data_IF_815735198937
#
_entry.id   IF_815735198937
#
_cell.length_a   1.000
_cell.length_b   1.000
_cell.length_c   1.000
_cell.angle_alpha   90.00
_cell.angle_beta   90.00
_cell.angle_gamma   90.00
#
_symmetry.space_group_name_H-M   'P 1'
#
loop_
_entity.id
_entity.type
_entity.pdbx_description
1 polymer ?
#
# COMPACT_ATOMS: atom_id res chain seq x y z
N UNK A 1 13.74 -28.18 5.21
CA UNK A 1 15.05 -28.24 6.39
C UNK A 1 14.45 -28.08 7.49
N UNK A 2 14.50 -28.23 8.96
CA UNK A 2 14.19 -27.16 10.40
C UNK A 2 14.88 -26.92 10.94
N UNK A 3 14.40 -26.45 12.18
CA UNK A 3 15.26 -25.62 13.15
C UNK A 3 15.23 -26.65 14.47
N UNK A 4 16.31 -26.56 15.09
CA UNK A 4 16.50 -27.13 16.59
C UNK A 4 17.78 -26.47 17.39
N UNK A 5 17.35 -25.55 18.19
CA UNK A 5 17.89 -24.50 18.98
C UNK A 5 18.98 -23.66 17.81
N UNK A 6 20.15 -24.00 17.70
CA UNK A 6 20.81 -22.82 16.69
C UNK A 6 21.01 -23.90 15.56
N UNK A 7 20.85 -24.60 15.70
CA UNK A 7 21.44 -25.89 14.45
C UNK A 7 20.20 -25.86 13.48
N UNK A 8 20.69 -25.58 11.91
CA UNK A 8 19.41 -25.79 10.89
C UNK A 8 19.84 -27.04 10.26
N UNK A 9 18.93 -28.01 9.97
CA UNK A 9 18.89 -29.26 9.61
C UNK A 9 18.42 -29.31 8.23
N UNK A 10 19.11 -29.86 7.45
CA UNK A 10 18.26 -29.86 5.62
C UNK A 10 18.22 -31.17 5.72
N UNK A 11 17.04 -31.78 4.31
CA UNK A 11 17.22 -32.67 3.65
C UNK A 11 17.76 -32.84 2.82
N UNK A 12 18.10 -34.19 2.54
CA UNK A 12 19.79 -34.27 1.63
C UNK A 12 19.55 -33.50 0.45
N UNK A 13 20.63 -32.59 -0.07
CA UNK A 13 20.43 -32.21 -1.25
C UNK A 13 19.83 -30.56 -1.07
N UNK A 14 19.32 -30.56 -0.23
CA UNK A 14 18.53 -28.84 0.15
C UNK A 14 19.31 -28.11 0.94
N UNK A 15 20.45 -28.31 1.17
CA UNK A 15 21.71 -27.71 1.25
C UNK A 15 22.43 -26.53 0.03
N UNK A 16 22.12 -25.86 -0.19
CA UNK A 16 22.10 -25.22 -1.22
C UNK A 16 22.99 -23.16 -1.60
N UNK A 17 23.78 -23.40 -0.55
CA UNK A 17 23.97 -21.97 -0.20
C UNK A 17 24.75 -21.03 -0.84
N UNK A 18 25.30 -21.65 -2.40
CA UNK A 18 25.39 -20.99 -3.46
C UNK A 18 24.57 -20.23 -4.40
N UNK A 19 23.31 -21.00 -4.28
CA UNK A 19 21.84 -20.46 -4.89
C UNK A 19 20.94 -19.30 -4.50
N UNK A 20 20.61 -18.79 -5.20
CA UNK A 20 19.99 -17.90 -4.67
C UNK A 20 18.39 -17.95 -3.93
N UNK A 21 18.04 -19.25 -4.39
CA UNK A 21 16.92 -19.92 -3.39
C UNK A 21 17.40 -20.67 -2.22
N UNK A 22 18.25 -21.36 -1.95
CA UNK A 22 18.89 -21.96 -0.68
C UNK A 22 19.37 -20.92 0.38
N UNK A 23 19.77 -18.98 -0.37
CA UNK A 23 20.20 -18.38 0.11
C UNK A 23 18.61 -17.51 1.15
N UNK A 24 17.86 -17.67 -0.23
CA UNK A 24 16.34 -17.31 0.64
C UNK A 24 15.55 -17.70 1.59
N UNK A 25 16.39 -19.09 1.40
CA UNK A 25 15.58 -21.05 2.60
C UNK A 25 16.24 -20.33 3.85
N UNK A 26 17.96 -19.96 3.57
CA UNK A 26 18.51 -19.79 4.58
C UNK A 26 18.20 -18.49 5.72
N UNK A 27 17.98 -17.73 5.07
CA UNK A 27 16.87 -16.00 5.72
C UNK A 27 15.85 -16.67 6.53
N UNK A 28 15.03 -17.71 5.92
CA UNK A 28 13.85 -17.96 6.50
C UNK A 28 13.94 -18.39 7.35
N UNK A 29 14.95 -19.39 7.58
CA UNK A 29 15.40 -20.30 9.16
C UNK A 29 15.87 -19.88 10.18
N UNK A 30 16.62 -18.60 9.12
CA UNK A 30 17.60 -17.29 10.54
C UNK A 30 16.55 -17.05 11.07
N UNK A 31 15.53 -16.37 10.53
CA UNK A 31 14.86 -15.56 11.43
C UNK A 31 13.63 -16.32 11.96
N UNK A 32 13.47 -17.71 11.88
CA UNK A 32 13.28 -18.84 13.29
C UNK A 32 14.42 -19.14 14.11
N UNK A 33 15.08 -19.18 13.93
CA UNK A 33 16.44 -18.70 15.20
C UNK A 33 16.65 -18.00 15.82
N UNK A 34 16.56 -16.57 14.91
CA UNK A 34 16.32 -15.37 15.73
C UNK A 34 15.22 -15.41 17.23
N UNK A 35 14.36 -15.71 16.39
CA UNK A 35 13.01 -15.50 17.30
C UNK A 35 12.52 -17.04 18.44
N UNK A 36 13.59 -17.80 18.17
CA UNK A 36 13.75 -18.85 19.22
C UNK A 36 14.22 -18.37 20.14
N UNK A 37 15.38 -17.26 19.93
CA UNK A 37 16.21 -16.55 21.11
C UNK A 37 15.35 -15.84 22.54
N UNK A 38 14.28 -15.86 21.69
CA UNK A 38 13.50 -14.92 22.59
C UNK A 38 12.76 -15.79 23.73
N UNK A 39 12.14 -17.00 23.80
CA UNK A 39 11.53 -18.01 24.57
C UNK A 39 11.98 -18.98 25.12
N UNK A 40 12.79 -19.30 26.23
CA UNK A 40 13.87 -20.15 26.68
C UNK A 40 12.83 -21.45 27.06
N UNK A 41 11.65 -21.00 27.39
CA UNK A 41 10.55 -21.93 27.69
C UNK A 41 10.10 -23.07 26.41
N UNK A 42 10.33 -23.04 24.99
CA UNK A 42 10.38 -24.41 24.11
C UNK A 42 10.70 -24.74 23.11
N UNK A 43 12.00 -25.69 23.67
CA UNK A 43 12.68 -26.63 23.04
C UNK A 43 11.58 -27.46 22.35
N UNK A 44 10.81 -27.15 21.00
CA UNK A 44 10.02 -27.83 20.33
C UNK A 44 10.80 -27.96 18.75
N UNK A 45 10.83 -29.31 18.20
CA UNK A 45 10.90 -29.71 17.03
C UNK A 45 9.69 -29.72 16.40
N UNK A 46 9.85 -28.78 15.65
CA UNK A 46 7.99 -28.61 14.84
C UNK A 46 8.66 -29.68 13.26
N UNK A 47 7.97 -31.08 13.22
CA UNK A 47 8.21 -31.38 12.38
C UNK A 47 7.34 -31.07 11.23
N UNK A 48 7.12 -30.22 10.08
CA UNK A 48 6.43 -30.21 9.07
C UNK A 48 7.07 -31.46 7.72
N UNK A 49 6.20 -32.32 7.88
CA UNK A 49 5.97 -32.84 6.17
C UNK A 49 5.80 -31.60 5.71
N UNK A 50 6.94 -31.19 4.47
CA UNK A 50 6.96 -30.21 3.52
C UNK A 50 6.42 -30.53 2.34
N UNK A 51 5.25 -30.60 1.78
CA UNK A 51 4.47 -30.72 0.53
C UNK A 51 5.31 -29.84 -0.05
N UNK A 52 5.74 -30.51 -1.66
CA UNK A 52 6.37 -29.54 -2.34
C UNK A 52 5.80 -28.51 -2.29
N UNK A 53 6.88 -27.36 -1.51
CA UNK A 53 6.40 -25.94 -1.43
C UNK A 53 5.84 -25.08 -2.59
N UNK A 54 4.44 -25.57 -2.75
CA UNK A 54 2.98 -24.75 -3.30
C UNK A 54 3.74 -23.03 -2.87
N UNK A 55 4.26 -22.14 -3.41
CA UNK A 55 4.61 -20.79 -3.10
C UNK A 55 3.38 -20.07 -3.61
N UNK A 56 2.51 -20.10 -2.99
CA UNK A 56 1.28 -19.31 -3.12
C UNK A 56 1.75 -17.84 -2.74
N UNK A 57 1.77 -17.62 -4.35
CA UNK A 57 1.92 -15.93 -4.53
C UNK A 57 1.06 -15.25 -3.14
N UNK A 58 1.58 -14.01 -2.45
CA UNK A 58 1.40 -13.73 -1.34
C UNK A 58 0.17 -12.73 -2.08
N UNK A 59 -0.62 -12.47 -2.11
CA UNK A 59 -2.23 -11.24 -2.63
C UNK A 59 -1.61 -10.69 -2.42
N UNK A 60 -1.43 -9.31 -3.45
CA UNK A 60 -0.79 -8.23 -3.47
C UNK A 60 -1.81 -7.45 -2.39
N UNK A 61 -1.42 -7.10 -1.68
CA UNK A 61 -2.23 -5.75 -0.55
C UNK A 61 -2.81 -5.12 -1.41
N UNK A 62 -4.24 -4.44 -1.12
CA UNK A 62 -4.98 -4.41 -1.85
C UNK A 62 -5.28 -2.61 -1.11
N UNK A 63 -5.28 -1.40 -1.85
CA UNK A 63 -6.13 -0.55 -1.42
C UNK A 63 -7.24 -0.14 -2.49
N UNK A 64 -8.80 -0.41 -1.89
CA UNK A 64 -9.51 -0.07 -2.26
C UNK A 64 -9.82 1.82 -2.31
N UNK A 65 -10.47 2.27 -3.20
CA UNK A 65 -10.51 3.64 -3.79
C UNK A 65 -12.16 3.82 -4.34
N UNK A 66 -12.83 4.40 -3.27
CA UNK A 66 -14.10 4.56 -3.73
C UNK A 66 -13.79 5.82 -4.66
N UNK A 67 -15.19 6.24 -5.62
CA UNK A 67 -14.73 7.28 -7.04
C UNK A 67 -16.01 7.92 -6.69
N UNK A 68 -15.84 9.78 -6.71
CA UNK A 68 -16.94 11.10 -6.61
C UNK A 68 -16.56 12.08 -8.12
N UNK A 69 -17.57 11.52 -8.92
CA UNK A 69 -16.97 12.11 -10.04
C UNK A 69 -18.14 13.13 -10.11
N UNK A 70 -17.95 14.40 -10.04
CA UNK A 70 -18.81 15.35 -10.45
C UNK A 70 -19.39 15.92 -12.06
N UNK A 71 -20.45 16.57 -12.29
CA UNK A 71 -20.78 16.84 -13.08
C UNK A 71 -19.89 18.14 -13.60
N UNK A 72 -19.61 17.32 -15.12
CA UNK A 72 -18.32 18.71 -16.03
C UNK A 72 -17.04 18.00 -15.49
N UNK A 73 -16.85 17.04 -14.85
CA UNK A 73 -15.75 16.26 -14.60
C UNK A 73 -15.33 15.22 -15.22
N UNK A 74 -14.07 14.79 -15.87
CA UNK A 74 -13.55 13.95 -16.65
C UNK A 74 -13.35 12.72 -15.96
N UNK A 75 -14.17 11.90 -16.52
CA UNK A 75 -14.57 9.96 -15.80
C UNK A 75 -13.09 9.40 -16.14
N UNK A 76 -12.11 9.71 -15.22
CA UNK A 76 -10.83 9.08 -16.08
C UNK A 76 -10.32 8.10 -14.68
N UNK A 77 -11.74 7.69 -13.83
CA UNK A 77 -11.20 6.41 -13.03
C UNK A 77 -10.75 5.38 -13.24
N UNK A 78 -11.48 4.61 -14.32
CA UNK A 78 -10.44 3.24 -15.21
C UNK A 78 -9.29 3.36 -15.32
N UNK A 79 -8.63 4.42 -15.97
CA UNK A 79 -7.63 5.05 -16.34
C UNK A 79 -6.31 4.99 -15.67
N UNK A 80 -6.85 5.46 -14.24
CA UNK A 80 -6.47 6.08 -13.03
C UNK A 80 -5.83 5.06 -12.16
N UNK A 81 -6.68 4.17 -11.98
CA UNK A 81 -6.74 2.68 -11.02
C UNK A 81 -5.54 1.50 -12.13
N UNK A 82 -6.08 1.96 -13.56
CA UNK A 82 -5.58 1.03 -14.05
C UNK A 82 -3.69 1.56 -14.40
N UNK A 83 -2.83 2.68 -14.27
CA UNK A 83 -1.64 3.22 -14.39
C UNK A 83 -1.57 3.12 -13.33
N UNK A 84 -2.03 3.54 -12.24
CA UNK A 84 -1.61 3.14 -10.33
C UNK A 84 -0.93 1.34 -10.49
N UNK A 85 -1.90 0.43 -10.87
CA UNK A 85 -1.56 -0.92 -10.77
C UNK A 85 0.15 -1.46 -12.14
N UNK A 86 0.13 -1.12 -12.82
CA UNK A 86 1.02 -0.86 -14.11
C UNK A 86 2.32 -0.13 -13.03
N UNK A 87 2.23 0.64 -12.87
CA UNK A 87 3.90 1.42 -12.23
C UNK A 87 3.68 0.20 -10.63
N UNK A 88 2.79 0.09 -9.94
CA UNK A 88 3.13 -0.84 -8.75
C UNK A 88 3.21 -2.24 -9.01
N UNK A 89 3.13 -2.68 -10.28
CA UNK A 89 3.66 -3.86 -10.53
C UNK A 89 4.71 -3.91 -11.28
N UNK A 90 5.15 -2.67 -11.65
CA UNK A 90 6.39 -2.96 -12.44
C UNK A 90 7.87 -2.35 -11.36
N UNK A 91 7.58 -1.92 -10.75
CA UNK A 91 8.12 -1.61 -9.35
C UNK A 91 8.47 -2.36 -8.20
N UNK A 92 7.30 -3.65 -8.18
CA UNK A 92 7.15 -5.16 -7.73
C UNK A 92 6.47 -4.89 -6.31
N UNK A 93 6.18 -3.78 -5.96
CA UNK A 93 5.92 -3.19 -4.74
C UNK A 93 4.54 -4.12 -3.79
N UNK A 94 4.21 -4.89 -4.33
CA UNK A 94 3.17 -5.84 -3.78
C UNK A 94 1.88 -5.06 -2.84
N UNK A 95 1.72 -4.23 -4.47
CA UNK A 95 0.59 -3.41 -4.05
C UNK A 95 -0.69 -3.56 -5.20
N UNK A 96 -1.90 -3.44 -4.89
CA UNK A 96 -2.61 -3.33 -6.38
C UNK A 96 -3.63 -1.88 -5.26
N UNK A 97 -4.27 -1.38 -6.51
CA UNK A 97 -5.42 -0.45 -5.94
C UNK A 97 -6.37 -0.86 -6.76
N UNK A 98 -7.91 -0.89 -6.20
CA UNK A 98 -8.88 -1.54 -6.89
C UNK A 98 -10.17 -0.18 -6.60
N UNK A 99 -10.70 -0.29 -7.52
CA UNK A 99 -12.37 0.66 -7.56
C UNK A 99 -12.93 -0.14 -6.42
N UNK A 100 -13.84 0.73 -6.04
CA UNK A 100 -14.84 0.54 -4.51
C UNK A 100 -15.67 1.33 -5.26
N UNK A 101 -17.04 1.36 -4.47
CA UNK A 101 -18.40 2.27 -4.86
C UNK A 101 -17.62 3.76 -5.97
N UNK A 102 -18.03 3.95 -6.81
CA UNK A 102 -18.78 4.76 -7.77
C UNK A 102 -19.85 5.28 -7.86
N UNK A 103 -19.64 6.64 -7.58
CA UNK A 103 -20.80 7.50 -7.14
C UNK A 103 -20.33 8.65 -8.77
N UNK A 104 -21.54 9.20 -9.01
CA UNK A 104 -21.50 10.35 -10.21
C UNK A 104 -22.52 11.23 -9.95
N UNK A 105 -22.04 12.62 -9.99
CA UNK A 105 -23.40 13.71 -9.14
C UNK A 105 -23.66 14.19 -10.55
N UNK A 106 -25.29 14.61 -10.26
CA UNK A 106 -25.21 15.65 -11.28
C UNK A 106 -25.04 17.31 -11.34
N UNK A 107 -25.78 17.87 -12.12
CA UNK A 107 -25.09 19.47 -12.23
C UNK A 107 -25.73 20.15 -10.71
N UNK A 108 -26.74 19.47 -9.93
CA UNK A 108 -27.65 20.29 -9.18
C UNK A 108 -26.51 20.15 -7.51
N UNK A 109 -26.41 19.04 -7.75
CA UNK A 109 -25.56 18.43 -6.47
C UNK A 109 -24.08 18.96 -6.62
N UNK A 110 -23.75 18.49 -7.70
CA UNK A 110 -21.75 19.45 -7.75
C UNK A 110 -22.15 21.39 -7.42
N UNK A 111 -22.78 21.96 -8.01
CA UNK A 111 -23.41 23.10 -7.56
C UNK A 111 -23.51 23.56 -5.92
N UNK A 112 -24.25 22.66 -5.64
CA UNK A 112 -23.93 22.60 -4.09
C UNK A 112 -23.10 22.51 -3.28
N UNK A 113 -22.38 21.59 -3.80
CA UNK A 113 -20.73 21.60 -3.18
C UNK A 113 -19.77 22.38 -3.30
N UNK A 114 -19.58 22.50 -4.77
CA UNK A 114 -18.74 23.54 -5.36
C UNK A 114 -18.98 25.03 -5.36
N UNK A 115 -20.36 25.54 -5.17
CA UNK A 115 -20.89 26.65 -5.39
C UNK A 115 -21.10 27.29 -6.79
N UNK A 116 -21.05 28.96 -7.30
CA UNK A 116 -21.53 28.58 -8.38
C UNK A 116 -20.67 29.02 -9.56
N UNK A 117 -19.72 29.23 -8.99
CA UNK A 117 -18.33 28.80 -10.15
C UNK A 117 -18.09 27.45 -10.54
N UNK A 118 -18.56 26.39 -10.14
CA UNK A 118 -18.26 25.28 -10.33
C UNK A 118 -16.40 24.46 -10.21
N UNK A 119 -15.78 25.29 -9.36
CA UNK A 119 -14.19 25.27 -9.39
C UNK A 119 -14.37 24.76 -8.08
N UNK A 120 -13.02 23.59 -7.50
CA UNK A 120 -12.96 23.55 -6.20
C UNK A 120 -11.85 24.85 -5.40
N UNK A 121 -12.25 24.95 -4.15
CA UNK A 121 -11.30 25.47 -3.85
C UNK A 121 -9.70 25.12 -3.53
N UNK A 122 -8.63 25.43 -3.73
CA UNK A 122 -7.34 24.96 -3.58
C UNK A 122 -7.49 24.97 -2.14
N UNK A 123 -6.74 23.39 -1.91
CA UNK A 123 -6.45 23.67 -0.13
C UNK A 123 -5.39 24.29 0.18
N UNK A 124 -5.33 25.22 0.48
CA UNK A 124 -3.77 25.77 0.97
C UNK A 124 -3.20 25.84 2.28
N UNK A 125 -1.87 25.17 2.70
CA UNK A 125 -1.35 24.42 3.41
C UNK A 125 -1.91 23.21 4.00
N UNK A 126 -2.50 23.19 5.44
CA UNK A 126 -3.56 22.85 5.97
C UNK A 126 -4.62 22.76 6.13
N UNK A 127 -4.91 24.02 5.73
CA UNK A 127 -6.19 24.48 5.77
C UNK A 127 -7.12 23.56 4.90
N UNK A 128 -8.29 23.12 5.09
CA UNK A 128 -9.37 22.63 4.10
C UNK A 128 -10.76 23.72 4.56
N UNK A 129 -11.25 24.30 2.85
CA UNK A 129 -12.21 25.11 2.86
C UNK A 129 -13.67 23.92 2.65
N UNK A 130 -14.78 25.15 2.90
CA UNK A 130 -15.90 24.64 3.03
C UNK A 130 -16.32 23.70 1.79
N UNK A 131 -16.26 24.03 0.96
CA UNK A 131 -16.73 23.06 -0.41
C UNK A 131 -15.73 22.19 -0.55
N UNK A 132 -14.35 21.91 0.03
CA UNK A 132 -13.49 20.57 0.35
C UNK A 132 -14.33 19.86 1.71
N UNK A 133 -14.47 20.20 2.33
CA UNK A 133 -15.58 20.15 3.60
C UNK A 133 -16.74 19.49 3.43
N UNK A 134 -16.98 19.53 2.66
CA UNK A 134 -18.92 19.29 1.82
C UNK A 134 -18.28 18.06 0.84
N UNK A 135 -17.35 18.23 0.09
CA UNK A 135 -16.99 16.64 -0.66
C UNK A 135 -16.61 15.66 -0.22
N UNK A 136 -15.45 16.12 0.96
CA UNK A 136 -15.12 15.01 1.34
C UNK A 136 -15.71 13.91 2.40
N UNK A 137 -16.76 14.61 2.67
CA UNK A 137 -17.85 13.83 3.33
C UNK A 137 -18.51 13.21 2.83
N UNK A 138 -18.70 13.22 1.29
CA UNK A 138 -19.63 12.04 0.32
C UNK A 138 -18.93 10.60 0.22
N UNK A 139 -19.45 9.49 0.10
CA UNK A 139 -19.18 8.24 -0.62
C UNK A 139 -18.00 7.94 0.10
N UNK A 140 -18.46 7.49 1.41
CA UNK A 140 -17.30 7.20 2.37
C UNK A 140 -17.92 5.75 2.94
N UNK A 141 -16.25 5.04 3.04
CA UNK A 141 -16.35 3.75 3.78
C UNK A 141 -15.21 3.53 4.81
N UNK A 142 -15.38 3.39 5.73
CA UNK A 142 -14.65 2.73 6.72
C UNK A 142 -13.32 2.33 6.20
N UNK A 143 -12.14 2.22 6.17
CA UNK A 143 -10.56 2.07 5.77
C UNK A 143 -10.75 1.83 4.19
N UNK A 144 -11.60 2.82 3.50
CA UNK A 144 -10.96 3.77 2.21
C UNK A 144 -11.04 4.45 1.68
N UNK A 145 -9.65 4.77 0.98
CA UNK A 145 -10.15 6.00 0.19
C UNK A 145 -11.29 6.42 -0.67
N UNK A 146 -11.11 7.70 -0.57
CA UNK A 146 -11.80 8.32 -1.79
C UNK A 146 -11.17 9.53 -2.76
N UNK A 147 -11.37 9.17 -3.87
CA UNK A 147 -11.57 10.34 -4.86
C UNK A 147 -11.92 10.86 -5.62
N UNK A 148 -11.91 11.95 -5.90
CA UNK A 148 -12.98 12.81 -6.42
C UNK A 148 -12.59 13.75 -7.52
N UNK A 149 -13.21 13.80 -8.94
CA UNK A 149 -12.94 13.94 -9.92
C UNK A 149 -13.38 15.44 -10.07
N UNK A 150 -13.00 16.31 -9.75
CA UNK A 150 -14.18 17.97 -10.03
C UNK A 150 -13.79 18.81 -11.25
N UNK A 151 -14.41 19.09 -11.71
CA UNK A 151 -14.50 20.19 -12.97
C UNK A 151 -13.05 20.95 -13.26
N UNK A 152 -12.47 21.81 -12.50
CA UNK A 152 -11.43 22.51 -11.95
C UNK A 152 -11.31 22.77 -10.59
N UNK A 153 -10.18 23.30 -10.39
CA UNK A 153 -10.03 24.18 -9.14
C UNK A 153 -9.70 25.74 -9.62
N UNK A 154 -9.66 26.09 -8.06
CA UNK A 154 -9.49 27.90 -8.17
C UNK A 154 -8.19 28.19 -7.28
N UNK A 155 -7.71 28.96 -7.28
CA UNK A 155 -7.26 29.63 -8.99
C UNK A 155 -6.53 27.85 -10.11
N UNK A 156 -5.50 27.80 -9.68
CA UNK A 156 -5.92 26.60 -10.91
C UNK A 156 -4.71 25.31 -10.24
N UNK A 157 -4.96 24.05 -10.32
CA UNK A 157 -4.31 22.67 -9.78
C UNK A 157 -4.46 21.62 -10.43
N UNK A 158 -3.97 21.00 -10.90
CA UNK A 158 -4.16 19.24 -11.50
C UNK A 158 -4.88 18.23 -10.64
N UNK A 159 -4.62 18.42 -9.46
CA UNK A 159 -4.62 17.75 -8.39
C UNK A 159 -4.17 17.80 -7.03
N UNK A 160 -4.19 17.26 -6.38
CA UNK A 160 -3.82 17.23 -4.64
C UNK A 160 -4.52 15.73 -3.99
N UNK A 161 -4.05 15.49 -2.95
CA UNK A 161 -4.28 14.92 -1.96
C UNK A 161 -4.05 15.95 -0.36
N UNK A 162 -5.39 14.92 0.17
CA UNK A 162 -6.18 15.24 1.31
C UNK A 162 -5.62 14.60 2.31
N UNK A 163 -4.72 14.74 3.39
CA UNK A 163 -3.96 13.48 4.44
C UNK A 163 -4.53 14.10 5.74
N UNK A 164 -4.92 12.99 6.25
CA UNK A 164 -5.99 13.29 7.51
C UNK A 164 -4.88 13.25 8.65
N UNK A 165 -3.41 13.44 9.06
CA UNK A 165 -2.53 13.92 9.99
C UNK A 165 -2.63 15.28 9.89
N UNK A 166 -2.45 15.77 8.79
CA UNK A 166 -2.25 17.30 8.21
C UNK A 166 -4.01 18.15 7.84
N UNK A 167 -4.57 18.07 7.47
CA UNK A 167 -5.74 18.66 7.30
C UNK A 167 -6.96 18.09 8.10
N UNK A 168 -7.06 17.19 9.18
CA UNK A 168 -8.62 16.85 9.49
C UNK A 168 -9.42 16.51 9.34
N UNK A 169 -9.21 16.10 7.77
CA UNK A 169 -10.31 15.25 7.40
C UNK A 169 -10.07 13.64 6.69
N UNK A 170 -10.71 12.86 6.28
CA UNK A 170 -10.25 11.51 5.97
C UNK A 170 -9.29 11.79 4.29
N UNK A 171 -8.51 11.00 4.85
CA UNK A 171 -7.89 10.47 3.34
C UNK A 171 -8.94 10.47 2.16
N UNK A 172 -8.27 11.32 0.81
CA UNK A 172 -9.06 11.97 -0.01
C UNK A 172 -7.88 12.32 -1.48
N UNK A 173 -8.30 12.19 -2.61
CA UNK A 173 -7.34 12.26 -3.62
C UNK A 173 -8.46 13.38 -4.61
N UNK A 174 -7.97 14.54 -5.01
CA UNK A 174 -9.06 15.54 -5.53
C UNK A 174 -8.21 15.61 -7.01
N UNK A 175 -8.75 14.90 -7.59
CA UNK A 175 -8.34 15.39 -9.26
C UNK A 175 -9.48 16.11 -10.26
N UNK A 176 -8.58 17.51 -11.22
CA UNK A 176 -9.25 18.18 -12.23
C UNK A 176 -9.02 17.93 -13.19
N UNK A 177 -9.80 18.14 -14.53
CA UNK A 177 -9.83 18.24 -15.33
C UNK A 177 -8.16 18.08 -16.35
N UNK A 178 -7.73 18.92 -15.63
CA UNK A 178 -6.12 19.16 -16.33
C UNK A 178 -5.34 18.23 -15.70
N UNK A 179 -5.36 17.59 -14.73
CA UNK A 179 -4.42 16.14 -14.57
C UNK A 179 -4.11 15.52 -15.25
N UNK A 180 -2.78 15.05 -15.16
CA UNK A 180 -1.94 14.76 -16.27
C UNK A 180 -2.02 12.85 -15.72
N UNK A 181 -1.66 12.06 -16.34
CA UNK A 181 -1.81 10.61 -16.58
C UNK A 181 -1.13 10.03 -15.18
N UNK A 182 -0.61 10.48 -14.69
CA UNK A 182 0.48 10.47 -13.29
C UNK A 182 -0.12 11.13 -12.07
N UNK A 183 -0.93 12.41 -12.27
CA UNK A 183 -1.35 12.89 -11.25
C UNK A 183 -2.08 12.37 -10.04
N UNK A 184 -2.79 11.34 -10.36
CA UNK A 184 -3.50 10.65 -9.69
C UNK A 184 -2.75 9.14 -8.73
N UNK A 185 -1.70 8.77 -9.51
CA UNK A 185 -0.88 7.83 -8.66
C UNK A 185 0.09 8.74 -7.55
N UNK A 186 0.61 9.49 -8.37
CA UNK A 186 1.39 10.78 -7.64
C UNK A 186 0.74 11.32 -6.30
N UNK A 187 -0.20 11.04 -5.96
CA UNK A 187 -1.05 11.77 -5.03
C UNK A 187 -1.36 11.00 -3.88
N UNK A 188 -2.04 9.63 -4.45
CA UNK A 188 -2.00 8.27 -3.87
C UNK A 188 -0.24 7.77 -2.73
N UNK A 189 0.44 8.43 -4.29
CA UNK A 189 1.65 8.14 -3.26
C UNK A 189 2.00 9.02 -2.07
N UNK A 190 1.63 10.34 -1.84
CA UNK A 190 1.71 11.18 -0.65
C UNK A 190 0.35 10.64 0.33
N UNK A 191 -0.20 10.36 0.17
CA UNK A 191 -0.91 9.33 1.01
C UNK A 191 -0.63 8.28 2.01
N UNK A 192 -0.55 7.09 0.44
CA UNK A 192 0.36 6.03 1.23
C UNK A 192 1.77 5.82 1.61
N UNK A 193 2.69 6.90 1.58
CA UNK A 193 4.05 7.01 2.25
C UNK A 193 3.92 7.75 3.08
N UNK A 194 2.27 8.49 3.38
CA UNK A 194 2.84 9.42 4.12
C UNK A 194 3.71 10.32 4.78
N UNK A 195 4.13 10.75 3.48
CA UNK A 195 4.85 11.92 3.11
C UNK A 195 4.27 12.95 1.99
N UNK A 196 4.79 14.49 2.69
CA UNK A 196 4.41 15.29 1.74
C UNK A 196 5.45 16.35 0.43
N UNK A 197 6.63 15.11 0.87
CA UNK A 197 7.85 15.77 0.07
C UNK A 197 7.79 15.36 -1.32
N UNK A 198 8.52 16.14 -1.99
CA UNK A 198 8.77 15.56 -3.09
C UNK A 198 10.43 15.17 -3.60
N UNK A 199 10.43 13.85 -4.68
CA UNK A 199 11.66 13.46 -5.05
C UNK A 199 12.47 14.53 -5.45
N UNK A 200 13.81 14.50 -5.58
CA UNK A 200 14.51 15.00 -6.61
C UNK A 200 15.16 14.57 -7.88
N UNK A 201 14.80 13.42 -8.28
CA UNK A 201 15.06 12.20 -9.32
C UNK A 201 13.81 12.60 -10.37
N UNK A 202 14.03 13.39 -10.99
CA UNK A 202 12.79 13.39 -12.43
C UNK A 202 12.11 12.12 -12.67
N UNK A 203 13.16 10.73 -12.52
CA UNK A 203 12.11 9.93 -13.10
C UNK A 203 11.36 9.16 -11.82
N UNK A 204 11.26 9.62 -11.05
CA UNK A 204 10.82 9.59 -9.49
C UNK A 204 9.26 9.79 -9.84
N UNK A 205 8.35 8.96 -9.47
CA UNK A 205 6.67 9.00 -9.61
C UNK A 205 6.99 10.19 -8.46
N UNK A 206 7.68 10.27 -7.55
CA UNK A 206 7.14 11.46 -6.10
C UNK A 206 7.84 12.54 -6.89
N UNK A 207 8.64 12.57 -7.97
CA UNK A 207 8.89 14.21 -8.11
C UNK A 207 8.17 15.48 -8.58
N UNK A 208 8.61 16.00 -7.83
CA UNK A 208 7.08 17.69 -8.68
C UNK A 208 7.06 17.16 -10.41
N UNK A 209 5.97 17.84 -10.22
CA UNK A 209 5.70 18.27 -11.73
C UNK A 209 6.33 19.12 -12.63
N UNK A 210 7.17 19.72 -12.16
CA UNK A 210 7.89 20.89 -12.69
C UNK A 210 9.40 20.28 -13.16
N UNK A 211 9.48 18.90 -12.34
CA UNK A 211 10.95 18.39 -13.03
C UNK A 211 10.12 16.97 -13.81
N UNK A 212 9.42 16.31 -13.36
CA UNK A 212 8.97 14.63 -13.21
C UNK A 212 8.52 14.13 -14.61
N UNK A 213 9.91 13.67 -15.35
CA UNK A 213 9.40 13.02 -16.55
C UNK A 213 8.23 11.88 -16.66
N UNK A 214 6.85 12.35 -16.39
CA UNK A 214 5.93 11.84 -16.55
C UNK A 214 5.68 10.81 -17.76
N UNK A 215 5.59 9.23 -17.21
CA UNK A 215 5.47 8.14 -17.73
C UNK A 215 6.40 7.32 -17.42
N UNK A 216 7.66 7.96 -17.06
CA UNK A 216 8.81 6.85 -16.47
C UNK A 216 8.23 6.33 -15.11
N UNK A 217 7.81 7.23 -14.15
CA UNK A 217 7.19 7.07 -13.05
C UNK A 217 7.33 5.97 -12.18
N UNK A 218 9.27 5.99 -11.51
CA UNK A 218 9.90 5.11 -10.67
C UNK A 218 9.56 5.04 -9.57
N UNK A 219 9.22 3.91 -8.77
CA UNK A 219 8.87 3.87 -7.55
C UNK A 219 9.95 3.13 -6.70
N UNK A 220 10.59 3.13 -5.46
CA UNK A 220 11.51 2.75 -5.21
C UNK A 220 11.74 1.38 -4.07
N UNK A 221 12.00 0.78 -3.83
CA UNK A 221 11.79 -0.73 -2.93
C UNK A 221 11.37 -0.27 -1.53
N UNK A 222 11.97 1.44 -1.35
CA UNK A 222 11.81 1.51 0.06
C UNK A 222 10.33 2.39 0.19
N UNK A 223 9.68 3.28 -1.06
CA UNK A 223 8.11 3.68 -1.13
C UNK A 223 7.77 2.57 -0.82
N UNK A 224 7.83 1.71 -2.01
CA UNK A 224 6.87 0.32 -1.92
C UNK A 224 6.54 -0.20 -0.62
N UNK A 225 8.20 -0.15 0.03
CA UNK A 225 7.76 -0.25 1.59
C UNK A 225 6.78 0.63 2.37
N UNK A 226 7.21 1.56 2.25
CA UNK A 226 6.11 2.49 2.94
C UNK A 226 4.86 2.18 2.73
N UNK A 227 4.16 2.58 1.69
CA UNK A 227 3.37 2.03 0.79
C UNK A 227 2.36 0.94 1.11
N UNK A 228 2.95 0.21 1.69
CA UNK A 228 2.41 -1.21 2.07
C UNK A 228 2.04 -1.16 3.70
N UNK A 229 3.21 -0.75 4.19
CA UNK A 229 2.92 -0.31 5.99
C UNK A 229 1.54 0.20 6.30
N UNK A 230 1.21 1.27 5.54
CA UNK A 230 0.55 2.36 5.52
C UNK A 230 -1.49 2.13 5.22
N UNK A 231 -1.17 0.56 4.50
CA UNK A 231 -2.31 0.05 3.85
C UNK A 231 -2.48 -0.82 4.96
N UNK A 232 -1.64 -1.31 5.84
CA UNK A 232 -1.86 -2.53 6.76
C UNK A 232 -2.23 -2.06 8.20
N UNK A 233 -2.83 -0.54 8.26
CA UNK A 233 -3.39 -0.29 9.49
C UNK A 233 -4.46 0.73 8.70
N UNK A 234 -5.54 0.76 9.17
CA UNK A 234 -6.55 1.20 8.51
C UNK A 234 -6.94 3.07 9.49
N UNK A 235 -6.68 3.69 8.86
CA UNK A 235 -7.42 5.66 9.49
C UNK A 235 -8.43 5.42 10.15
N UNK A 236 -8.28 4.92 11.12
CA UNK A 236 -9.83 4.55 12.06
C UNK A 236 -9.46 3.64 13.53
N UNK A 237 -9.41 4.08 14.50
CA UNK A 237 -9.77 2.81 15.86
C UNK A 237 -8.78 2.20 16.08
N UNK A 238 -7.94 2.41 17.39
CA UNK A 238 -7.63 1.16 18.22
C UNK A 238 -7.99 -0.37 18.04
N UNK A 239 -7.18 -1.28 17.41
CA UNK A 239 -7.53 -2.21 17.98
C UNK A 239 -6.62 -3.08 18.71
N UNK A 240 -6.56 -3.77 19.89
CA UNK A 240 -5.66 -4.37 20.41
C UNK A 240 -5.94 -5.86 19.99
N UNK A 241 -4.46 -6.62 20.02
CA UNK A 241 -3.67 -7.46 19.67
C UNK A 241 -4.99 -9.18 20.06
N UNK A 242 -5.62 -9.94 19.49
CA UNK A 242 -6.08 -11.01 19.98
C UNK A 242 -5.18 -12.69 20.42
N UNK A 243 -4.95 -13.43 20.95
CA UNK A 243 -4.37 -14.29 21.69
C UNK A 243 -4.28 -15.38 21.03
N UNK A 244 -3.10 -15.74 20.45
CA UNK A 244 -3.16 -17.00 19.77
C UNK A 244 -3.29 -18.25 20.51
N UNK A 245 -4.19 -19.42 19.45
CA UNK A 245 -4.62 -20.76 20.46
C UNK A 245 -3.69 -21.89 20.18
N UNK A 246 -3.84 -22.78 21.52
CA UNK A 246 -2.98 -23.51 21.95
C UNK A 246 -3.39 -25.63 21.11
N UNK A 247 -2.29 -26.10 21.16
CA UNK A 247 -2.67 -27.41 20.24
C UNK A 247 -1.28 -28.32 20.12
N UNK A 248 -1.58 -29.69 20.44
CA UNK A 248 -0.23 -30.45 21.20
C UNK A 248 0.76 -31.38 20.32
N UNK A 249 1.65 -32.09 20.90
CA UNK A 249 2.96 -32.44 20.63
C UNK A 249 2.67 -34.10 19.83
N UNK A 250 3.56 -34.13 19.21
CA UNK A 250 4.22 -35.87 19.10
C UNK A 250 5.49 -36.54 18.24
N UNK A 251 6.29 -37.13 19.02
CA UNK A 251 7.46 -37.44 18.33
C UNK A 251 7.22 -38.83 17.43
N UNK A 252 8.93 -38.44 15.98
CA UNK A 252 9.64 -39.78 16.32
C UNK A 252 10.93 -39.38 14.92
N UNK A 253 12.00 -40.08 15.07
CA UNK A 253 12.91 -39.61 14.58
C UNK A 253 13.62 -40.20 13.42
N UNK A 254 14.45 -39.04 11.76
CA UNK A 254 15.35 -40.12 11.30
C UNK A 254 16.29 -39.05 10.57
N UNK A 255 17.58 -39.70 9.86
CA UNK A 255 18.58 -39.05 10.01
C UNK A 255 18.74 -37.46 8.94
N UNK A 256 19.51 -37.02 8.96
CA UNK A 256 19.63 -35.58 8.77
C UNK A 256 21.37 -34.88 9.16
N UNK A 257 21.77 -34.50 7.76
CA UNK A 257 22.79 -33.27 7.92
C UNK A 257 22.88 -32.32 8.30
N UNK A 258 23.70 -31.74 9.59
CA UNK A 258 23.20 -30.57 10.44
C UNK A 258 24.28 -29.63 10.24
N UNK A 259 24.03 -28.34 10.13
CA UNK A 259 24.69 -27.17 10.33
C UNK A 259 24.68 -25.86 11.63
N UNK A 260 25.45 -26.30 12.04
CA UNK A 260 25.90 -25.41 13.58
C UNK A 260 25.99 -23.82 13.05
N UNK A 261 25.60 -22.95 13.31
CA UNK A 261 25.19 -21.73 13.28
C UNK A 261 26.11 -21.25 14.88
N UNK A 262 27.68 -20.82 14.75
CA UNK A 262 27.96 -20.03 15.19
C UNK A 262 27.79 -18.73 15.82
#
# INVERSE_FOLDING_TARGET
AYTVGRDVVFGSGEYAPGSREGQRLLAHELVHVVQQTDDPARGQVQRLAIPPIRIFPVAPATVTINATVLHGASDNVSRDISRTNRIFRRARCGLRASLGVKEVLNAATTRAILGADNRLAEPSGATVSAEERRLVARNRTAGRLTAYYVPAFRPSKRGTSLQSPRHGVPDSLLMGNSAAVDTFTHELGHILGRDPSHNSDPNNLMASGSIRNVGVDRVTAAQCRSFRTATSYPSGGGATRPPAPSGPKGDFPLPSETVRVA
#
